data_IF_576528921293
#
_entry.id   IF_576528921293
#
_cell.length_a   1.000
_cell.length_b   1.000
_cell.length_c   1.000
_cell.angle_alpha   90.00
_cell.angle_beta   90.00
_cell.angle_gamma   90.00
#
_symmetry.space_group_name_H-M   'P 1'
#
loop_
_entity.id
_entity.type
_entity.pdbx_description
1 polymer ?
#
# COMPACT_ATOMS: atom_id res chain seq x y z
N UNK A 1 -34.69 9.59 19.95
CA UNK A 1 -34.05 8.35 19.95
C UNK A 1 -33.30 8.24 18.35
N UNK A 2 -32.96 9.09 17.50
CA UNK A 2 -32.48 9.50 16.05
C UNK A 2 -31.42 10.13 15.85
N UNK A 3 -30.34 10.13 16.73
CA UNK A 3 -28.66 10.57 16.46
C UNK A 3 -28.16 9.29 15.99
N UNK A 4 -27.98 8.21 16.73
CA UNK A 4 -27.71 6.79 15.93
C UNK A 4 -27.71 6.35 14.87
N UNK A 5 -28.75 6.74 14.28
CA UNK A 5 -28.82 6.23 12.72
C UNK A 5 -28.67 7.42 11.68
N UNK A 6 -28.35 8.70 11.75
CA UNK A 6 -27.35 9.58 11.43
C UNK A 6 -26.32 9.41 10.87
N UNK A 7 -25.66 8.62 11.52
CA UNK A 7 -24.18 8.66 11.80
C UNK A 7 -23.30 7.45 10.60
N UNK A 8 -24.18 6.01 11.01
CA UNK A 8 -24.16 5.07 10.12
C UNK A 8 -24.58 5.63 9.04
N UNK A 9 -25.27 6.26 8.48
CA UNK A 9 -25.28 6.71 6.92
C UNK A 9 -24.30 7.20 6.27
N UNK A 10 -23.91 8.28 7.62
CA UNK A 10 -22.40 8.97 6.63
C UNK A 10 -21.56 8.18 6.54
N UNK A 11 -21.08 7.62 7.33
CA UNK A 11 -19.62 6.42 7.48
C UNK A 11 -19.66 4.99 6.34
N UNK A 12 -20.66 4.63 6.14
CA UNK A 12 -21.27 3.73 4.56
C UNK A 12 -21.16 4.76 3.73
N UNK A 13 -21.82 5.90 3.59
CA UNK A 13 -21.57 6.59 2.64
C UNK A 13 -20.33 7.37 2.07
N UNK A 14 -19.81 7.72 3.09
CA UNK A 14 -18.24 7.98 2.84
C UNK A 14 -17.32 6.63 2.43
N UNK A 15 -17.26 5.55 3.12
CA UNK A 15 -16.76 4.57 2.53
C UNK A 15 -17.07 3.91 0.97
N UNK A 16 -18.69 3.82 1.00
CA UNK A 16 -19.11 3.39 -0.61
C UNK A 16 -18.37 4.51 -1.65
N UNK A 17 -17.98 5.92 -1.25
CA UNK A 17 -17.48 6.71 -1.96
C UNK A 17 -16.17 6.35 -2.40
N UNK A 18 -15.70 5.98 -0.98
CA UNK A 18 -14.03 6.06 -1.00
C UNK A 18 -13.49 5.01 -2.01
N UNK A 19 -14.67 3.81 -1.85
CA UNK A 19 -13.76 2.55 -2.78
C UNK A 19 -14.24 2.64 -4.12
N UNK A 20 -14.65 3.89 -4.73
CA UNK A 20 -15.72 3.99 -6.10
C UNK A 20 -14.34 5.20 -6.59
N UNK A 21 -13.73 5.79 -5.55
CA UNK A 21 -12.77 6.66 -6.13
C UNK A 21 -11.20 5.95 -6.09
N UNK A 22 -10.16 5.17 -7.04
CA UNK A 22 -9.18 4.35 -6.52
C UNK A 22 -8.17 5.28 -5.93
N UNK A 23 -8.09 6.56 -6.17
CA UNK A 23 -7.02 7.29 -5.82
C UNK A 23 -7.19 7.37 -4.62
N UNK A 24 -8.06 8.12 -3.81
CA UNK A 24 -8.49 8.19 -2.40
C UNK A 24 -8.43 6.47 -1.43
N UNK A 25 -8.57 5.36 -2.03
CA UNK A 25 -8.54 4.38 -1.83
C UNK A 25 -6.96 3.88 -2.17
N UNK A 26 -6.11 4.06 -2.55
CA UNK A 26 -5.00 3.94 -2.16
C UNK A 26 -4.35 4.45 -1.63
N UNK A 27 -4.74 6.27 -1.30
CA UNK A 27 -4.16 6.76 -0.13
C UNK A 27 -3.73 6.12 1.37
N UNK A 28 -5.51 5.86 1.22
CA UNK A 28 -5.70 5.53 2.69
C UNK A 28 -5.44 4.14 3.38
N UNK A 29 -5.29 3.37 1.94
CA UNK A 29 -4.20 1.87 2.18
C UNK A 29 -2.88 2.12 2.43
N UNK A 30 -2.33 2.58 1.55
CA UNK A 30 -0.89 2.97 1.71
C UNK A 30 -0.62 3.91 3.07
N UNK A 31 -1.18 4.67 3.19
CA UNK A 31 -1.20 5.47 4.85
C UNK A 31 -1.39 4.09 6.07
N UNK A 32 -2.84 3.63 5.90
CA UNK A 32 -2.82 2.83 6.97
C UNK A 32 -1.85 1.25 6.90
N UNK A 33 -1.33 0.92 5.62
CA UNK A 33 -0.57 0.16 6.23
C UNK A 33 0.85 0.43 6.42
N UNK A 34 1.45 1.87 6.16
CA UNK A 34 2.88 2.54 6.59
C UNK A 34 2.50 2.31 8.21
N UNK A 35 1.19 3.35 8.67
CA UNK A 35 0.95 2.99 10.41
C UNK A 35 0.99 1.75 10.87
N UNK A 36 0.04 0.63 10.10
CA UNK A 36 -0.12 -0.10 10.53
C UNK A 36 1.87 -1.01 10.87
N UNK A 37 2.42 -1.08 9.81
CA UNK A 37 4.15 -1.55 10.05
C UNK A 37 4.64 -0.65 11.02
N UNK A 38 4.33 0.79 11.37
CA UNK A 38 5.24 1.52 11.90
C UNK A 38 5.23 1.26 13.44
N UNK A 39 3.92 0.80 13.90
CA UNK A 39 2.96 0.21 14.95
C UNK A 39 3.33 -1.76 15.32
N UNK A 40 3.62 -2.59 14.48
CA UNK A 40 4.15 -3.58 14.42
C UNK A 40 5.74 -3.85 14.65
N UNK A 41 6.42 -2.95 14.32
CA UNK A 41 7.68 -2.43 14.65
C UNK A 41 8.24 -2.22 15.93
N UNK A 42 7.21 -1.19 15.90
CA UNK A 42 7.12 -0.64 17.79
C UNK A 42 7.27 -1.79 18.54
N UNK A 43 5.90 -2.60 18.27
CA UNK A 43 5.36 -3.77 19.13
C UNK A 43 6.46 -4.97 19.36
N UNK A 44 6.70 -5.52 17.83
CA UNK A 44 7.72 -6.68 17.69
C UNK A 44 9.50 -6.37 17.73
N UNK A 45 9.57 -5.36 17.91
CA UNK A 45 11.16 -5.11 17.80
C UNK A 45 11.42 -3.72 18.90
N UNK A 46 11.30 -2.98 19.02
CA UNK A 46 11.65 -1.77 19.78
C UNK A 46 11.13 -2.10 21.18
N UNK A 47 9.88 -2.43 21.78
CA UNK A 47 9.39 -3.19 22.78
C UNK A 47 10.14 -4.68 23.27
N UNK A 48 10.55 -5.50 22.72
CA UNK A 48 11.11 -6.48 23.23
C UNK A 48 12.66 -6.56 23.50
N UNK A 49 13.36 -5.41 22.40
CA UNK A 49 14.64 -5.62 22.35
C UNK A 49 15.43 -4.45 23.08
N UNK A 50 14.11 -3.55 23.97
CA UNK A 50 14.25 -2.18 25.20
C UNK A 50 14.98 -1.28 23.75
N UNK A 51 14.48 -1.41 22.62
CA UNK A 51 14.91 -0.36 22.04
C UNK A 51 13.78 1.18 21.82
N UNK A 52 14.10 1.89 22.88
CA UNK A 52 12.58 2.95 22.88
C UNK A 52 13.14 4.04 23.27
N UNK A 53 14.56 4.06 23.02
CA UNK A 53 15.13 5.31 22.78
C UNK A 53 15.15 6.40 21.76
N UNK A 54 14.87 7.54 21.96
CA UNK A 54 14.59 8.63 20.82
C UNK A 54 15.24 8.27 19.22
N UNK A 55 16.28 7.65 19.38
CA UNK A 55 17.11 7.39 17.64
C UNK A 55 16.02 6.16 16.98
N UNK A 56 15.82 5.11 17.84
CA UNK A 56 14.96 4.26 17.07
C UNK A 56 13.86 4.37 16.92
N UNK A 57 12.84 5.14 18.08
CA UNK A 57 11.52 6.15 17.69
C UNK A 57 11.35 7.00 16.51
N UNK A 58 12.26 7.90 16.39
CA UNK A 58 12.90 8.79 15.37
C UNK A 58 12.95 8.11 14.11
N UNK A 59 13.87 7.05 13.68
CA UNK A 59 14.26 5.94 12.55
C UNK A 59 12.77 5.28 12.69
N UNK A 60 12.04 4.16 13.39
CA UNK A 60 11.23 4.14 13.03
C UNK A 60 9.42 5.02 12.20
N UNK A 61 9.38 6.09 12.33
CA UNK A 61 8.40 6.97 12.18
C UNK A 61 9.38 7.69 10.78
N UNK A 62 10.38 7.71 10.72
CA UNK A 62 10.86 8.56 9.41
C UNK A 62 11.00 7.26 8.57
N UNK A 63 11.63 6.73 8.54
CA UNK A 63 11.63 5.07 7.80
C UNK A 63 9.88 4.82 6.74
N UNK A 64 8.83 4.79 7.92
CA UNK A 64 7.53 4.41 7.70
C UNK A 64 7.05 6.11 6.98
N UNK A 65 7.62 7.53 6.95
CA UNK A 65 7.54 8.32 5.71
C UNK A 65 8.45 8.12 5.04
N UNK A 66 9.18 7.39 4.90
CA UNK A 66 9.92 7.52 3.67
C UNK A 66 9.43 6.41 2.72
N UNK A 67 9.00 5.20 3.03
CA UNK A 67 8.46 4.02 2.69
C UNK A 67 7.08 4.79 1.97
N UNK A 68 6.31 5.38 2.59
CA UNK A 68 4.74 5.52 2.41
C UNK A 68 5.06 6.75 1.19
N UNK A 69 6.06 7.82 1.15
CA UNK A 69 6.46 8.67 -0.43
C UNK A 69 6.92 7.90 -1.45
N UNK A 70 8.19 6.80 -1.27
CA UNK A 70 8.25 5.86 -2.22
C UNK A 70 7.60 5.32 -2.70
N UNK A 71 6.55 4.64 -2.39
CA UNK A 71 4.98 4.12 -3.01
C UNK A 71 4.45 5.03 -4.44
N UNK A 72 4.66 6.42 -4.09
CA UNK A 72 4.14 7.18 -5.09
C UNK A 72 4.81 7.32 -6.49
N UNK A 73 5.63 7.11 -6.65
CA UNK A 73 6.27 6.43 -7.87
C UNK A 73 6.35 5.37 -8.78
N UNK A 74 6.81 3.91 -7.75
CA UNK A 74 6.48 2.74 -7.71
C UNK A 74 4.51 3.06 -8.43
N UNK A 75 3.70 3.36 -7.59
CA UNK A 75 2.13 3.10 -8.18
C UNK A 75 2.25 3.86 -9.31
N UNK A 76 2.78 5.29 -9.68
CA UNK A 76 2.66 5.66 -11.32
C UNK A 76 3.52 4.84 -12.28
N UNK A 77 4.65 3.96 -11.85
CA UNK A 77 5.04 3.42 -12.78
C UNK A 77 4.31 1.59 -12.93
N UNK A 78 3.76 1.05 -12.05
CA UNK A 78 2.66 0.29 -11.76
C UNK A 78 1.49 0.80 -13.02
N UNK A 79 0.61 1.85 -12.53
CA UNK A 79 -0.15 2.12 -13.33
C UNK A 79 -0.17 2.21 -15.04
N UNK A 80 1.59 2.90 -15.70
CA UNK A 80 1.71 2.78 -16.45
C UNK A 80 1.97 1.34 -17.73
N UNK A 81 2.36 -0.02 -16.53
CA UNK A 81 2.43 -0.76 -17.05
C UNK A 81 1.25 -1.90 -17.25
N UNK A 82 -0.47 -1.15 -16.97
CA UNK A 82 -1.17 -1.50 -17.02
C UNK A 82 -1.91 -1.68 -18.60
N UNK A 83 -1.28 -0.99 -19.30
CA UNK A 83 -1.16 -0.97 -21.00
C UNK A 83 -0.65 -2.05 -21.70
N UNK A 84 0.15 -2.37 -21.10
CA UNK A 84 1.31 -3.47 -21.38
C UNK A 84 0.95 -5.35 -21.14
N UNK A 85 1.71 -5.87 -22.37
CA UNK A 85 1.01 -7.32 -21.97
C UNK A 85 1.36 -8.05 -20.64
N UNK A 86 0.65 -8.99 -20.45
CA UNK A 86 0.47 -9.65 -19.11
C UNK A 86 1.95 -10.13 -18.46
N UNK A 87 2.93 -10.08 -19.79
CA UNK A 87 4.16 -10.63 -19.27
C UNK A 87 4.95 -9.33 -18.50
N UNK A 88 4.81 -8.54 -19.48
CA UNK A 88 6.00 -7.13 -19.24
C UNK A 88 5.23 -6.28 -17.87
N UNK A 89 3.90 -6.79 -17.51
CA UNK A 89 3.16 -6.33 -16.31
C UNK A 89 3.71 -6.93 -15.60
N UNK A 90 3.73 -8.19 -15.17
CA UNK A 90 4.52 -9.11 -13.77
C UNK A 90 6.26 -8.92 -13.73
N UNK A 91 6.91 -8.82 -15.08
CA UNK A 91 8.38 -8.23 -15.21
C UNK A 91 8.28 -6.97 -14.69
N UNK A 92 7.39 -6.10 -14.92
CA UNK A 92 7.85 -4.64 -14.03
C UNK A 92 7.41 -4.31 -12.81
N UNK A 93 6.19 -4.60 -12.47
CA UNK A 93 6.07 -5.32 -10.96
C UNK A 93 7.08 -5.92 -9.99
N UNK A 94 7.59 -7.16 -10.24
CA UNK A 94 8.65 -7.73 -10.22
C UNK A 94 10.14 -6.69 -9.56
N UNK A 95 10.26 -5.97 -10.78
CA UNK A 95 11.42 -4.97 -10.88
C UNK A 95 11.48 -3.85 -10.16
N UNK A 96 9.70 -3.65 -9.83
CA UNK A 96 9.59 -2.56 -9.02
C UNK A 96 9.81 -2.65 -7.90
N UNK A 97 9.35 -4.09 -7.35
CA UNK A 97 9.09 -4.71 -5.90
C UNK A 97 10.77 -4.23 -5.48
N UNK A 98 11.54 -5.13 -6.23
CA UNK A 98 13.05 -5.62 -6.19
C UNK A 98 13.67 -3.70 -5.84
N UNK A 99 13.35 -3.00 -6.52
CA UNK A 99 14.05 -1.97 -6.81
C UNK A 99 13.54 -0.71 -5.24
N UNK A 100 12.56 -0.79 -5.32
CA UNK A 100 11.71 -0.22 -4.31
C UNK A 100 12.11 -0.24 -2.93
N UNK A 101 12.28 -1.94 -2.99
CA UNK A 101 12.96 -2.93 -1.41
C UNK A 101 14.13 -2.87 -1.30
N UNK A 102 15.44 -2.44 -2.29
CA UNK A 102 16.44 -2.15 -2.32
C UNK A 102 16.75 -0.71 -1.69
N UNK A 103 15.92 0.35 -2.34
CA UNK A 103 15.89 1.38 -2.28
C UNK A 103 15.91 2.15 -0.53
N UNK A 104 14.50 1.29 -0.30
CA UNK A 104 13.99 1.16 1.76
C UNK A 104 14.85 0.98 1.94
N UNK A 105 15.78 -0.25 1.99
CA UNK A 105 16.59 -1.09 2.92
C UNK A 105 17.76 0.27 3.07
N UNK A 106 18.42 1.10 1.74
CA UNK A 106 19.47 1.84 1.80
C UNK A 106 19.57 2.60 3.03
N UNK A 107 17.88 3.42 2.46
CA UNK A 107 17.62 4.53 3.09
C UNK A 107 17.11 4.03 5.04
N UNK A 108 16.29 3.31 4.98
CA UNK A 108 16.69 2.65 6.36
C UNK A 108 18.33 2.64 7.36
N UNK A 109 19.18 1.48 6.61
CA UNK A 109 20.15 1.20 7.06
C UNK A 109 21.22 3.23 7.34
N UNK A 110 21.09 3.70 6.38
CA UNK A 110 21.75 4.59 5.82
C UNK A 110 21.28 5.74 7.12
N UNK A 111 19.97 6.00 7.81
CA UNK A 111 19.12 6.43 8.70
C UNK A 111 19.32 6.34 10.29
N UNK A 112 19.15 4.99 10.16
CA UNK A 112 19.49 4.21 11.27
C UNK A 112 21.61 4.76 11.99
N UNK A 113 22.61 4.74 10.96
CA UNK A 113 23.64 4.98 11.01
C UNK A 113 23.35 6.73 11.28
N UNK A 114 23.11 7.38 10.78
CA UNK A 114 23.34 8.40 11.19
C UNK A 114 22.11 8.89 12.51
N UNK A 115 21.45 8.50 12.88
CA UNK A 115 20.48 8.29 14.67
C UNK A 115 21.49 8.21 15.31
N UNK A 116 22.05 6.55 14.98
CA UNK A 116 22.79 5.73 16.29
C UNK A 116 24.18 6.02 16.36
N UNK A 117 24.81 6.73 15.56
CA UNK A 117 26.08 6.74 15.18
C UNK A 117 27.21 5.23 15.23
N UNK A 118 26.00 4.26 14.88
CA UNK A 118 26.69 3.26 14.36
C UNK A 118 27.40 2.96 12.98
N UNK A 119 28.45 1.78 12.73
CA UNK A 119 28.92 1.88 12.03
C UNK A 119 29.11 0.59 11.02
N UNK A 120 28.83 0.04 9.58
CA UNK A 120 29.48 -1.07 9.33
C UNK A 120 28.10 -1.81 9.08
N UNK A 121 27.05 -1.16 9.66
CA UNK A 121 25.46 -1.95 9.12
C UNK A 121 24.94 -2.43 7.77
N UNK A 122 26.05 -1.60 6.56
CA UNK A 122 25.86 -2.01 5.10
C UNK A 122 26.48 -3.71 5.20
N UNK A 123 27.13 -4.43 5.98
CA UNK A 123 27.07 -5.90 6.01
C UNK A 123 25.97 -6.51 5.89
N UNK A 124 25.09 -6.02 7.18
CA UNK A 124 23.78 -6.74 7.25
C UNK A 124 22.42 -6.26 6.02
N UNK A 125 22.76 -5.96 5.06
CA UNK A 125 21.93 -5.24 4.07
C UNK A 125 21.51 -6.48 3.60
N UNK A 126 21.55 -7.44 3.24
CA UNK A 126 20.63 -8.80 2.68
C UNK A 126 19.91 -9.38 3.30
N UNK A 127 20.08 -9.05 5.30
CA UNK A 127 18.98 -9.32 6.28
C UNK A 127 17.96 -8.38 6.46
N UNK A 128 18.27 -7.04 5.80
CA UNK A 128 16.70 -5.91 5.94
C UNK A 128 16.50 -6.11 4.71
N UNK A 129 16.93 -5.93 3.77
CA UNK A 129 16.61 -6.29 2.46
C UNK A 129 15.15 -7.39 2.21
N UNK A 130 15.89 -8.99 2.44
CA UNK A 130 14.93 -9.79 2.68
C UNK A 130 13.87 -9.03 3.46
N UNK A 131 13.67 -8.77 4.68
CA UNK A 131 12.48 -7.80 5.44
C UNK A 131 11.57 -7.42 4.55
N UNK A 132 11.67 -6.01 3.57
CA UNK A 132 11.61 -5.22 3.08
C UNK A 132 11.01 -5.31 1.73
N UNK A 133 11.85 -6.84 0.86
CA UNK A 133 11.48 -7.49 -0.05
C UNK A 133 9.84 -7.63 0.13
N UNK A 134 9.54 -8.90 1.07
CA UNK A 134 8.09 -8.87 1.73
C UNK A 134 7.40 -8.24 1.96
N UNK A 135 7.61 -6.60 2.35
CA UNK A 135 6.94 -5.59 2.47
C UNK A 135 6.15 -4.88 1.21
N UNK A 136 7.23 -4.57 0.44
CA UNK A 136 6.88 -4.35 -1.15
C UNK A 136 6.22 -5.15 -1.95
N UNK A 137 6.55 -6.54 -1.63
CA UNK A 137 5.50 -7.61 -2.13
C UNK A 137 3.97 -7.52 -1.89
N UNK A 138 4.07 -7.36 -0.65
CA UNK A 138 3.05 -7.34 -0.41
C UNK A 138 2.14 -6.50 -0.79
N UNK A 139 2.27 -4.96 -0.69
CA UNK A 139 2.10 -3.89 -0.89
C UNK A 139 1.83 -4.15 -2.63
N UNK A 140 2.77 -4.45 -3.40
CA UNK A 140 2.85 -4.72 -5.03
C UNK A 140 1.19 -5.46 -5.04
N UNK A 141 1.41 -6.67 -4.51
CA UNK A 141 0.16 -7.73 -4.80
C UNK A 141 -1.43 -6.65 -3.98
N UNK A 142 -1.55 -6.31 -2.96
CA UNK A 142 -2.64 -5.88 -2.52
C UNK A 142 -3.10 -4.14 -3.56
N UNK A 143 -1.81 -3.66 -4.36
CA UNK A 143 -2.21 -2.82 -5.74
C UNK A 143 -2.96 -3.48 -6.34
N UNK A 144 -2.26 -4.90 -7.08
CA UNK A 144 -3.42 -5.45 -7.98
C UNK A 144 -4.62 -6.09 -7.34
N UNK A 145 -4.55 -7.13 -6.40
CA UNK A 145 -6.03 -7.26 -5.79
C UNK A 145 -6.81 -6.11 -6.03
N UNK A 146 -7.10 -4.78 -4.99
CA UNK A 146 -7.63 -3.86 -4.91
C UNK A 146 -8.00 -3.46 -6.50
N UNK A 147 -6.80 -3.16 -7.70
CA UNK A 147 -7.20 -3.02 -9.27
C UNK A 147 -8.04 -3.81 -10.15
N UNK A 148 -7.77 -5.22 -9.31
CA UNK A 148 -8.91 -6.67 -9.93
C UNK A 148 -10.20 -6.49 -9.56
N UNK A 149 -10.41 -6.06 -8.42
CA UNK A 149 -11.74 -5.91 -7.47
C UNK A 149 -12.28 -5.01 -8.34
N UNK A 150 -12.10 -3.58 -8.27
CA UNK A 150 -12.96 -2.66 -9.30
C UNK A 150 -12.84 -2.98 -10.43
N UNK A 151 -11.70 -3.43 -11.37
CA UNK A 151 -12.33 -4.20 -12.73
C UNK A 151 -13.67 -4.95 -12.77
N UNK A 152 -13.40 -5.88 -12.00
CA UNK A 152 -14.90 -7.13 -11.74
C UNK A 152 -15.82 -6.22 -11.72
N UNK A 153 -16.12 -5.38 -10.37
CA UNK A 153 -16.87 -4.22 -10.29
C UNK A 153 -17.59 -3.43 -11.34
N UNK A 154 -16.53 -3.28 -12.06
CA UNK A 154 -17.31 -2.26 -13.59
C UNK A 154 -17.80 -3.02 -14.59
N UNK A 155 -17.31 -4.21 -14.33
CA UNK A 155 -18.10 -5.56 -15.68
C UNK A 155 -19.13 -5.69 -15.08
N UNK A 156 -19.48 -6.44 -13.83
CA UNK A 156 -20.92 -6.57 -13.41
C UNK A 156 -21.63 -5.13 -13.32
N UNK A 157 -21.69 -4.12 -13.75
CA UNK A 157 -22.63 -3.05 -13.50
C UNK A 157 -22.58 -3.13 -15.08
N UNK A 158 -21.91 -3.07 -15.73
CA UNK A 158 -21.96 -2.84 -16.70
C UNK A 158 -23.06 -4.08 -17.86
N UNK A 159 -22.82 -5.64 -17.34
CA UNK A 159 -23.94 -6.16 -17.88
C UNK A 159 -25.18 -6.24 -16.97
N UNK A 160 -25.42 -5.22 -15.38
CA UNK A 160 -26.55 -4.80 -15.35
C UNK A 160 -27.30 -4.23 -15.89
N UNK A 161 -26.55 -3.05 -16.62
CA UNK A 161 -27.61 -2.16 -17.50
C UNK A 161 -27.62 -3.07 -18.57
N UNK A 162 -26.71 -3.58 -19.25
CA UNK A 162 -27.31 -4.22 -20.38
C UNK A 162 -28.65 -5.33 -21.02
N UNK A 163 -28.66 -5.51 -19.00
CA UNK A 163 -29.94 -6.55 -18.99
C UNK A 163 -30.82 -5.97 -18.95
N UNK A 164 -30.93 -4.73 -17.76
CA UNK A 164 -32.17 -3.95 -17.99
C UNK A 164 -32.29 -3.01 -19.36
N UNK A 165 -31.43 -2.41 -20.09
CA UNK A 165 -31.74 -2.64 -21.43
C UNK A 165 -32.57 -3.08 -22.54
N UNK A 166 -32.08 -4.61 -22.37
CA UNK A 166 -32.62 -5.41 -23.29
C UNK A 166 -34.46 -6.03 -22.60
N UNK A 167 -34.31 -5.98 -21.14
CA UNK A 167 -35.74 -6.12 -20.75
C UNK A 167 -36.43 -5.20 -20.57
N UNK A 168 -36.26 -3.66 -21.09
CA UNK A 168 -37.13 -2.58 -21.49
C UNK A 168 -37.73 -2.98 -23.00
N UNK A 169 -36.32 -3.25 -23.95
CA UNK A 169 -37.04 -3.62 -25.28
C UNK A 169 -38.13 -4.63 -25.46
N UNK A 170 -37.96 -5.62 -24.59
CA UNK A 170 -38.92 -6.94 -24.46
C UNK A 170 -40.16 -6.68 -24.30
N UNK A 171 -41.01 -5.33 -23.45
CA UNK A 171 -41.84 -4.82 -23.06
C UNK A 171 -42.89 -3.98 -24.34
N UNK A 172 -41.94 -3.45 -24.95
CA UNK A 172 -42.68 -3.10 -26.10
C UNK A 172 -42.91 -3.79 -27.29
#
# INVERSE_FOLDING_TARGET
MNQAQTQTGSFTQFFSRTVTDSDRLFWLLNAGGWIALSVVTLVSLSLPYDQLEFAYIAHNLIQSVGGFLLCAPLRTAIKRSWTWSPWNRVLTASALTIVGAALWTAFRLQLLMILTDETGLWGDFGGWFFASLFVFLAWVLLYHLVKFAQLLQGEKESLLVLEAGRRKEAFK
#
